data_IF_525299570179
#
_entry.id   IF_525299570179
#
_cell.length_a   1.000
_cell.length_b   1.000
_cell.length_c   1.000
_cell.angle_alpha   90.00
_cell.angle_beta   90.00
_cell.angle_gamma   90.00
#
_symmetry.space_group_name_H-M   'P 1'
#
loop_
_entity.id
_entity.type
_entity.pdbx_description
1 polymer ?
#
# COMPACT_ATOMS: atom_id res chain seq x y z
N UNK A 1 23.30 4.55 73.82
CA UNK A 1 23.14 4.73 72.75
C UNK A 1 22.53 4.21 72.02
N UNK A 2 21.97 5.55 71.04
CA UNK A 2 19.94 5.35 70.11
C UNK A 2 20.69 4.98 68.58
N UNK A 3 20.88 3.69 68.28
CA UNK A 3 21.14 3.29 66.72
C UNK A 3 19.89 3.86 66.00
N UNK A 4 19.69 4.63 65.08
CA UNK A 4 18.92 4.79 63.92
C UNK A 4 19.30 3.85 63.19
N UNK A 5 18.25 3.26 62.50
CA UNK A 5 18.05 2.56 61.01
C UNK A 5 17.57 3.73 60.26
N UNK A 6 18.71 3.35 59.05
CA UNK A 6 17.82 4.52 57.86
C UNK A 6 16.67 3.54 57.24
N UNK A 7 15.76 4.58 56.93
CA UNK A 7 14.35 4.16 56.05
C UNK A 7 14.91 4.06 54.61
N UNK A 8 15.08 3.04 53.98
CA UNK A 8 14.90 2.52 52.49
C UNK A 8 13.53 3.10 51.71
N UNK A 9 13.48 4.42 51.29
CA UNK A 9 12.57 4.61 50.09
C UNK A 9 12.87 3.67 48.78
N UNK A 10 11.57 2.85 48.59
CA UNK A 10 11.72 1.92 47.50
C UNK A 10 10.18 3.23 46.67
N UNK A 11 11.21 3.42 45.93
CA UNK A 11 10.87 4.17 44.24
C UNK A 11 10.31 3.43 43.43
N UNK A 12 8.86 3.21 43.64
CA UNK A 12 8.06 1.89 42.66
C UNK A 12 8.46 3.33 41.44
N UNK A 13 9.02 2.68 40.02
CA UNK A 13 8.79 3.42 38.80
C UNK A 13 7.76 2.63 38.08
N UNK A 14 6.76 3.18 38.06
CA UNK A 14 5.62 2.87 37.05
C UNK A 14 5.77 2.75 35.46
N UNK A 15 6.48 1.91 34.94
CA UNK A 15 6.60 1.66 33.57
C UNK A 15 5.56 1.71 32.94
N UNK A 16 4.64 3.30 32.70
CA UNK A 16 3.71 3.02 31.81
C UNK A 16 4.06 2.74 30.32
N UNK A 17 4.40 1.08 30.03
CA UNK A 17 3.91 1.14 28.64
C UNK A 17 2.81 1.45 27.83
N UNK A 18 3.46 2.42 27.37
CA UNK A 18 2.73 3.10 26.29
C UNK A 18 2.32 2.27 24.97
N UNK A 19 1.32 1.14 24.98
CA UNK A 19 1.06 0.75 23.70
C UNK A 19 0.79 1.13 22.73
N UNK A 20 1.43 1.66 21.69
CA UNK A 20 1.37 2.38 20.50
C UNK A 20 0.74 1.87 19.72
N UNK A 21 -0.49 1.63 19.70
CA UNK A 21 -1.30 0.89 18.92
C UNK A 21 -1.53 1.76 17.55
N UNK A 22 -0.23 1.46 16.47
CA UNK A 22 -0.42 1.79 15.55
C UNK A 22 -1.34 2.12 14.48
N UNK A 23 -1.75 3.05 14.42
CA UNK A 23 -3.54 3.84 13.72
C UNK A 23 -2.68 3.29 12.46
N UNK A 24 -4.12 2.91 11.42
CA UNK A 24 -3.72 2.93 10.01
C UNK A 24 -3.07 4.25 9.32
N UNK A 25 -2.29 3.89 9.06
CA UNK A 25 -1.29 5.08 8.20
C UNK A 25 -2.25 6.05 6.66
N UNK A 26 -2.27 6.94 6.58
CA UNK A 26 -2.57 7.36 4.95
C UNK A 26 -1.67 7.06 3.80
N UNK A 27 -1.95 6.34 2.98
CA UNK A 27 -1.18 6.36 1.91
C UNK A 27 -0.49 7.99 1.47
N UNK A 28 0.26 8.29 1.15
CA UNK A 28 0.30 9.79 0.99
C UNK A 28 0.29 10.27 -0.19
N UNK A 29 -0.13 11.44 -0.25
CA UNK A 29 -0.50 11.61 -1.70
C UNK A 29 0.04 11.45 -2.89
N UNK A 30 1.17 11.47 -3.45
CA UNK A 30 1.97 11.06 -5.07
C UNK A 30 1.40 10.23 -5.07
N UNK A 31 1.29 8.52 -4.18
CA UNK A 31 0.73 7.49 -5.06
C UNK A 31 -0.88 7.30 -5.54
N UNK A 32 -1.43 8.00 -4.72
CA UNK A 32 -3.16 8.35 -4.98
C UNK A 32 -3.57 8.67 -6.36
N UNK A 33 -4.23 7.52 -7.01
CA UNK A 33 -5.09 7.97 -8.19
C UNK A 33 -5.21 7.34 -9.02
N UNK A 34 -5.66 7.01 -10.27
CA UNK A 34 -5.80 6.32 -10.68
C UNK A 34 -5.14 5.29 -12.06
N UNK A 35 -4.67 4.45 -11.91
CA UNK A 35 -3.47 3.46 -12.62
C UNK A 35 -4.09 2.54 -13.79
N UNK A 36 -3.07 2.40 -14.94
CA UNK A 36 -3.24 1.21 -15.53
C UNK A 36 -2.11 0.49 -15.78
N UNK A 37 -2.22 -0.31 -15.51
CA UNK A 37 -1.23 -1.70 -15.81
C UNK A 37 -1.70 -2.67 -16.63
N UNK A 38 -0.45 -3.61 -17.38
CA UNK A 38 -1.09 -5.08 -18.00
C UNK A 38 -0.10 -6.51 -17.17
N UNK A 39 -0.94 -7.14 -16.99
CA UNK A 39 -0.85 -8.21 -16.27
C UNK A 39 0.52 -8.60 -17.08
N UNK A 40 0.63 -8.81 -18.50
CA UNK A 40 1.61 -9.51 -19.08
C UNK A 40 2.87 -8.40 -20.00
N UNK A 41 3.29 -7.63 -19.63
CA UNK A 41 3.98 -6.66 -20.05
C UNK A 41 5.38 -7.56 -21.42
N UNK A 42 5.68 -8.82 -20.45
CA UNK A 42 6.69 -9.42 -21.43
C UNK A 42 5.84 -10.31 -22.62
N UNK A 43 6.49 -9.83 -23.70
CA UNK A 43 5.75 -10.52 -25.01
C UNK A 43 5.11 -9.52 -25.85
N UNK A 44 4.37 -8.54 -25.72
CA UNK A 44 3.51 -7.75 -26.13
C UNK A 44 3.77 -7.06 -26.84
N UNK A 45 3.69 -7.19 -28.23
CA UNK A 45 4.15 -6.90 -29.68
C UNK A 45 4.09 -4.96 -29.57
N UNK A 46 3.19 -5.00 -28.92
CA UNK A 46 2.90 -3.19 -29.25
C UNK A 46 3.16 -2.81 -27.67
N UNK A 47 4.51 -1.42 -27.95
CA UNK A 47 4.91 -1.20 -26.79
C UNK A 47 4.16 0.36 -26.48
N UNK A 48 3.70 0.05 -24.44
CA UNK A 48 2.76 0.65 -24.10
C UNK A 48 3.55 2.39 -24.26
N UNK A 49 2.60 3.07 -24.93
CA UNK A 49 2.17 4.30 -25.29
C UNK A 49 1.77 5.80 -24.65
N UNK A 50 2.11 6.90 -24.37
CA UNK A 50 1.47 7.38 -24.02
C UNK A 50 -0.08 7.93 -24.76
N UNK A 51 -0.14 7.70 -25.55
CA UNK A 51 -1.07 7.65 -26.38
C UNK A 51 -2.53 6.36 -25.86
N UNK A 52 -1.93 5.50 -26.08
CA UNK A 52 -2.57 3.93 -25.87
C UNK A 52 -3.04 4.07 -23.86
N UNK A 53 -2.33 4.67 -23.21
CA UNK A 53 -2.39 4.83 -21.89
C UNK A 53 -4.02 6.37 -21.63
N UNK A 54 -3.54 7.53 -22.55
CA UNK A 54 -4.64 8.13 -22.76
C UNK A 54 -6.01 7.74 -22.79
N UNK A 55 -6.03 6.82 -24.46
CA UNK A 55 -6.87 6.33 -24.56
C UNK A 55 -7.79 5.20 -23.93
N UNK A 56 -6.95 4.37 -23.39
CA UNK A 56 -7.87 3.51 -22.16
C UNK A 56 -8.27 4.41 -21.16
N UNK A 57 -7.70 5.27 -20.64
CA UNK A 57 -8.20 5.88 -19.45
C UNK A 57 -9.25 7.27 -19.90
N UNK A 58 -9.36 6.98 -20.83
CA UNK A 58 -10.30 8.40 -21.36
C UNK A 58 -11.71 7.60 -21.92
N UNK A 59 -11.63 6.45 -22.12
CA UNK A 59 -13.02 5.53 -22.91
C UNK A 59 -13.08 4.36 -21.69
N UNK A 60 -12.55 4.73 -20.71
CA UNK A 60 -12.79 3.20 -19.31
C UNK A 60 -12.08 1.88 -20.01
N UNK A 61 -11.40 1.05 -19.20
CA UNK A 61 -11.17 -0.04 -19.52
C UNK A 61 -11.98 -0.80 -20.36
N UNK A 62 -12.14 -1.27 -21.47
CA UNK A 62 -12.41 -2.54 -21.75
C UNK A 62 -11.44 -3.40 -21.15
N UNK A 63 -11.84 -4.22 -20.05
CA UNK A 63 -11.30 -4.77 -19.60
C UNK A 63 -10.90 -6.35 -20.83
N UNK A 64 -9.74 -6.26 -21.84
CA UNK A 64 -9.45 -7.40 -22.33
C UNK A 64 -8.80 -8.25 -21.63
N UNK A 65 -8.24 -9.57 -21.99
CA UNK A 65 -7.65 -10.40 -20.56
C UNK A 65 -6.24 -9.93 -19.80
N UNK A 66 -5.78 -8.71 -20.07
CA UNK A 66 -4.46 -8.27 -19.66
C UNK A 66 -4.42 -7.00 -18.92
N UNK A 67 -5.66 -6.14 -19.38
CA UNK A 67 -5.43 -5.00 -18.66
C UNK A 67 -5.71 -5.11 -16.98
N UNK A 68 -4.71 -4.29 -15.92
CA UNK A 68 -5.64 -3.98 -14.45
C UNK A 68 -5.14 -2.38 -14.16
N UNK A 69 -6.69 -2.32 -13.72
CA UNK A 69 -6.74 -1.39 -12.69
C UNK A 69 -6.23 -0.75 -11.58
N UNK A 70 -5.51 0.00 -11.12
CA UNK A 70 -5.39 -0.14 -9.72
C UNK A 70 -5.84 1.42 -9.37
N UNK A 71 -6.61 1.69 -8.24
CA UNK A 71 -7.19 2.49 -7.68
C UNK A 71 -6.56 2.82 -6.31
N UNK A 72 -5.54 3.92 -6.26
CA UNK A 72 -5.68 4.12 -4.94
C UNK A 72 -5.81 5.13 -4.10
N UNK A 73 -6.69 5.09 -2.93
CA UNK A 73 -7.34 6.05 -2.31
C UNK A 73 -6.17 6.62 -0.84
N UNK A 74 -6.70 7.82 0.05
CA UNK A 74 -5.96 7.66 1.29
C UNK A 74 -6.02 6.49 2.27
N UNK A 75 -6.83 5.42 2.15
CA UNK A 75 -6.59 4.15 2.85
C UNK A 75 -7.24 3.21 1.96
N UNK A 76 -7.59 3.03 1.47
CA UNK A 76 -8.19 2.12 0.11
C UNK A 76 -7.11 1.82 -1.16
N UNK A 77 -7.25 0.38 -1.56
CA UNK A 77 -6.47 -0.26 -2.72
C UNK A 77 -7.92 -0.79 -3.40
N UNK A 78 -7.74 -0.44 -4.44
CA UNK A 78 -8.91 -1.67 -5.53
C UNK A 78 -8.07 -1.96 -6.20
N UNK A 79 -7.84 -3.40 -7.04
CA UNK A 79 -7.10 -3.92 -8.17
C UNK A 79 -8.09 -4.62 -8.43
N UNK A 80 -8.50 -3.69 -10.12
CA UNK A 80 -9.44 -4.53 -11.02
C UNK A 80 -8.87 -5.22 -11.80
N UNK A 81 -9.44 -6.37 -12.42
CA UNK A 81 -8.78 -6.97 -13.57
C UNK A 81 -10.09 -7.53 -14.14
N UNK A 82 -10.02 -8.57 -15.86
CA UNK A 82 -11.36 -8.65 -16.18
C UNK A 82 -11.74 -10.10 -15.31
N UNK A 83 -11.13 -11.01 -14.56
CA UNK A 83 -11.77 -12.07 -13.39
C UNK A 83 -12.79 -11.10 -12.18
N UNK A 84 -12.33 -9.93 -11.71
CA UNK A 84 -12.67 -9.48 -10.77
C UNK A 84 -12.11 -8.37 -10.43
N UNK A 85 -12.35 -7.99 -9.17
CA UNK A 85 -11.46 -6.92 -8.09
C UNK A 85 -10.92 -7.51 -6.87
N UNK A 86 -9.73 -7.05 -6.35
CA UNK A 86 -9.13 -7.19 -4.91
C UNK A 86 -9.24 -6.06 -4.50
N UNK A 87 -10.25 -5.91 -2.83
CA UNK A 87 -10.05 -4.67 -2.37
C UNK A 87 -9.35 -4.80 -1.33
N UNK A 88 -8.25 -3.82 -0.58
CA UNK A 88 -7.82 -3.28 0.62
C UNK A 88 -7.73 -2.30 1.66
N UNK A 89 -7.55 -2.60 2.35
CA UNK A 89 -7.54 -1.36 3.73
C UNK A 89 -6.61 -0.87 4.27
N UNK A 90 -6.91 -0.07 5.48
CA UNK A 90 -5.86 -0.06 6.60
C UNK A 90 -4.28 -0.26 6.61
N UNK A 91 -3.97 0.46 5.36
CA UNK A 91 -2.35 0.55 4.98
C UNK A 91 -1.61 0.79 6.68
N UNK A 92 -0.34 0.02 6.86
CA UNK A 92 0.69 -0.05 7.97
C UNK A 92 1.75 0.34 7.07
N UNK A 93 2.43 1.32 7.01
CA UNK A 93 3.41 1.42 6.40
C UNK A 93 4.68 0.77 7.09
N UNK A 94 5.57 0.06 6.77
CA UNK A 94 6.91 0.44 7.18
C UNK A 94 7.95 1.37 6.71
N UNK A 95 7.83 1.51 5.48
CA UNK A 95 8.95 2.68 5.42
C UNK A 95 7.98 3.89 4.16
N UNK A 96 8.13 4.89 4.07
CA UNK A 96 7.87 6.20 3.69
C UNK A 96 8.72 7.22 2.74
N UNK A 97 9.31 7.42 1.71
CA UNK A 97 9.71 8.22 1.09
C UNK A 97 9.08 9.21 -0.40
N UNK A 98 9.61 10.12 -0.72
CA UNK A 98 8.65 11.00 -1.36
C UNK A 98 7.98 10.02 -3.09
N UNK A 99 9.20 8.72 -3.22
CA UNK A 99 9.32 8.37 -4.29
C UNK A 99 8.43 6.84 -4.30
N UNK A 100 8.97 6.42 -2.19
CA UNK A 100 9.02 4.76 -2.20
C UNK A 100 7.79 4.54 -0.78
N UNK A 101 7.25 3.83 -1.11
CA UNK A 101 6.91 2.91 0.14
C UNK A 101 6.65 1.85 0.42
N UNK A 102 6.13 1.15 1.42
CA UNK A 102 6.42 -0.22 1.42
C UNK A 102 5.03 -0.58 2.92
N UNK A 103 5.36 -1.34 3.13
CA UNK A 103 4.32 -1.81 4.34
C UNK A 103 3.18 -3.11 4.20
N UNK A 104 2.06 -3.17 4.59
CA UNK A 104 1.14 -4.52 4.88
C UNK A 104 -0.30 -3.61 4.62
N UNK A 105 -1.51 -4.38 3.76
CA UNK A 105 -2.91 -3.76 3.31
C UNK A 105 -3.44 -5.24 4.14
N UNK A 106 -4.74 -4.70 4.68
CA UNK A 106 -5.83 -5.90 4.72
C UNK A 106 -6.49 -5.90 4.13
N UNK A 107 -7.02 -7.02 3.78
CA UNK A 107 -8.22 -7.28 2.92
C UNK A 107 -9.43 -6.67 3.56
N UNK A 108 -10.04 -5.78 2.63
CA UNK A 108 -10.82 -5.58 3.00
C UNK A 108 -12.10 -5.89 3.53
N UNK A 109 -11.98 -7.45 2.83
CA UNK A 109 -13.64 -7.72 3.67
C UNK A 109 -13.57 -8.78 4.51
N UNK A 110 -12.16 -8.59 5.15
CA UNK A 110 -11.48 -9.31 6.61
C UNK A 110 -12.10 -8.29 7.85
N UNK A 111 -13.00 -9.22 8.36
CA UNK A 111 -13.58 -8.50 9.22
C UNK A 111 -12.86 -8.96 11.05
N UNK A 112 -11.92 -9.65 11.03
CA UNK A 112 -11.23 -10.54 11.88
C UNK A 112 -10.70 -9.34 12.84
N UNK A 113 -10.73 -9.55 14.35
CA UNK A 113 -9.89 -8.82 14.73
C UNK A 113 -8.57 -8.63 14.42
N UNK A 114 -7.75 -9.64 13.73
CA UNK A 114 -6.61 -9.79 12.95
C UNK A 114 -6.36 -10.56 11.44
N UNK A 115 -7.21 -9.53 10.46
CA UNK A 115 -7.29 -9.63 9.38
C UNK A 115 -5.52 -10.11 8.74
N UNK A 116 -6.10 -10.75 7.68
CA UNK A 116 -5.02 -11.31 6.75
C UNK A 116 -4.57 -10.25 6.13
N UNK A 117 -3.36 -9.96 6.24
CA UNK A 117 -2.31 -9.03 5.67
C UNK A 117 -1.49 -9.23 4.31
N UNK A 118 -1.25 -8.58 3.74
CA UNK A 118 -0.64 -8.76 2.00
C UNK A 118 0.30 -7.86 2.60
N UNK A 119 1.77 -7.97 2.40
CA UNK A 119 2.49 -6.85 1.96
C UNK A 119 2.95 -6.64 0.70
N UNK A 120 3.57 -4.96 1.06
CA UNK A 120 3.44 -4.42 -0.28
C UNK A 120 4.97 -3.75 -0.97
N UNK A 121 5.35 -3.25 -1.75
CA UNK A 121 6.63 -2.38 -1.66
C UNK A 121 6.05 -1.64 -3.19
N UNK A 122 5.89 -0.60 -3.46
CA UNK A 122 5.56 0.82 -4.51
C UNK A 122 6.92 2.01 -4.19
N UNK A 123 7.04 2.02 -6.05
CA UNK A 123 8.02 3.19 -6.22
C UNK A 123 7.50 3.97 -7.56
N UNK A 124 7.49 5.25 -6.98
CA UNK A 124 6.94 6.06 -8.32
C UNK A 124 8.58 6.19 -9.27
N UNK A 125 8.29 6.17 -10.34
CA UNK A 125 9.03 6.85 -11.40
C UNK A 125 8.69 8.10 -11.92
N UNK A 126 8.88 9.03 -12.23
CA UNK A 126 8.52 10.64 -13.17
C UNK A 126 6.92 11.09 -12.54
N UNK A 127 7.04 10.70 -11.19
CA UNK A 127 5.36 10.68 -10.85
C UNK A 127 4.19 10.23 -11.66
N UNK A 128 4.33 9.76 -12.67
CA UNK A 128 3.52 9.15 -13.89
C UNK A 128 3.79 7.65 -14.00
N UNK A 129 4.86 7.02 -12.88
CA UNK A 129 4.89 5.69 -13.77
C UNK A 129 5.25 5.23 -11.58
N UNK A 130 4.35 4.14 -11.95
CA UNK A 130 4.76 3.57 -10.45
C UNK A 130 4.83 1.57 -11.01
N UNK A 131 5.85 1.82 -9.65
CA UNK A 131 6.32 -0.13 -10.14
C UNK A 131 5.30 -0.65 -9.00
N UNK A 132 4.50 -1.52 -8.89
CA UNK A 132 4.06 -2.00 -7.55
C UNK A 132 4.42 -3.86 -7.48
N UNK A 133 4.77 -4.09 -6.19
CA UNK A 133 5.01 -5.75 -5.87
C UNK A 133 4.43 -5.91 -4.60
N UNK A 134 3.42 -6.44 -4.95
CA UNK A 134 2.36 -7.21 -3.95
C UNK A 134 2.81 -8.41 -3.72
N UNK A 135 2.77 -8.52 -2.43
CA UNK A 135 3.58 -10.35 -1.63
C UNK A 135 4.56 -10.59 -2.17
N UNK A 136 4.79 -12.12 -3.05
CA UNK A 136 5.78 -12.65 -3.61
C UNK A 136 5.02 -12.18 -4.94
N UNK A 137 4.88 -11.93 -5.62
CA UNK A 137 4.20 -11.23 -7.18
C UNK A 137 5.45 -10.32 -7.62
N UNK A 138 5.83 -11.06 -8.88
CA UNK A 138 6.48 -10.20 -9.43
C UNK A 138 6.35 -8.23 -9.64
N UNK A 139 7.06 -8.04 -9.88
CA UNK A 139 7.00 -6.20 -9.76
C UNK A 139 6.04 -6.16 -11.20
N UNK A 140 5.21 -5.60 -11.02
CA UNK A 140 4.28 -4.86 -12.25
C UNK A 140 4.21 -3.30 -12.62
N UNK A 141 4.31 -2.83 -13.84
CA UNK A 141 4.30 -0.94 -14.09
C UNK A 141 3.08 -0.77 -14.16
N UNK A 142 2.68 0.48 -13.49
CA UNK A 142 1.41 0.87 -14.26
C UNK A 142 1.62 2.67 -14.50
N UNK A 143 0.57 2.86 -14.91
CA UNK A 143 0.82 4.35 -15.62
C UNK A 143 -0.61 5.33 -15.16
N UNK A 144 0.01 6.46 -14.94
CA UNK A 144 -0.89 7.64 -14.22
C UNK A 144 -2.18 8.09 -15.37
N UNK A 145 -3.39 7.72 -14.71
CA UNK A 145 -4.31 7.70 -15.31
C UNK A 145 -4.65 9.53 -15.29
N UNK A 146 -5.38 9.78 -13.84
CA UNK A 146 -5.07 11.15 -13.21
C UNK A 146 -4.56 11.04 -12.23
#
# INVERSE_FOLDING_TARGET
MKTMAPLQSLTAVLLCGIIFQAAAQDIPPPFRGEWLGWRWQQGREQPVTQALIRDYCRNGTRFTDEETELTIRRQFVREQYVEGARDFNRPKLSAAAPDKIAGTLANAYDHSPRPHRETFEWRLENGNTLIVRNGRQPAQTFYRCR
#
